data_IF_117888069531
#
_entry.id   IF_117888069531
#
_cell.length_a   1.000
_cell.length_b   1.000
_cell.length_c   1.000
_cell.angle_alpha   90.00
_cell.angle_beta   90.00
_cell.angle_gamma   90.00
#
_symmetry.space_group_name_H-M   'P 1'
#
loop_
_entity.id
_entity.type
_entity.pdbx_description
1 polymer ?
#
# COMPACT_ATOMS: atom_id res chain seq x y z
N UNK A 1 17.30 4.67 13.83
CA UNK A 1 16.87 6.01 12.91
C UNK A 1 16.30 4.91 11.80
N UNK A 2 15.16 4.73 11.44
CA UNK A 2 14.45 4.26 10.30
C UNK A 2 15.30 5.12 8.93
N UNK A 3 15.41 4.06 7.87
CA UNK A 3 15.85 4.20 6.71
C UNK A 3 15.19 4.81 5.74
N UNK A 4 15.26 5.38 4.43
CA UNK A 4 14.52 5.26 3.31
C UNK A 4 14.44 3.37 3.07
N UNK A 5 15.69 3.04 2.84
CA UNK A 5 15.86 2.07 1.99
C UNK A 5 15.23 0.93 2.76
N UNK A 6 15.48 1.10 3.97
CA UNK A 6 14.17 0.30 4.74
C UNK A 6 12.87 0.01 5.03
N UNK A 7 12.55 1.23 4.84
CA UNK A 7 10.80 1.59 4.32
C UNK A 7 10.83 0.42 3.25
N UNK A 8 11.61 0.96 1.86
CA UNK A 8 11.15 0.43 0.52
C UNK A 8 11.54 -0.75 0.33
N UNK A 9 12.39 -1.57 1.36
CA UNK A 9 12.40 -2.92 1.69
C UNK A 9 11.53 -3.58 1.93
N UNK A 10 10.76 -2.92 3.16
CA UNK A 10 9.71 -3.48 3.93
C UNK A 10 8.37 -3.61 2.89
N UNK A 11 8.05 -2.46 2.42
CA UNK A 11 6.63 -2.28 1.63
C UNK A 11 6.98 -3.51 -0.27
N UNK A 12 8.37 -4.11 -0.25
CA UNK A 12 8.72 -4.76 -1.55
C UNK A 12 8.45 -6.12 -0.55
N UNK A 13 8.65 -6.52 0.46
CA UNK A 13 8.61 -7.88 0.99
C UNK A 13 6.82 -8.04 1.32
N UNK A 14 6.24 -7.25 2.22
CA UNK A 14 4.56 -6.86 2.12
C UNK A 14 4.19 -7.18 0.95
N UNK A 15 4.11 -6.37 -0.22
CA UNK A 15 3.71 -6.73 -1.57
C UNK A 15 3.53 -7.93 -2.22
N UNK A 16 4.73 -8.27 -1.86
CA UNK A 16 4.95 -10.13 -2.32
C UNK A 16 3.84 -10.83 -1.61
N UNK A 17 4.20 -10.76 -0.08
CA UNK A 17 3.13 -11.71 0.59
C UNK A 17 1.90 -11.25 0.17
N UNK A 18 1.10 -9.54 0.00
CA UNK A 18 -0.13 -9.46 0.07
C UNK A 18 -0.27 -9.70 -1.47
N UNK A 19 0.03 -10.21 -2.89
CA UNK A 19 0.10 -10.85 -3.42
C UNK A 19 -0.34 -12.25 -3.34
N UNK A 20 0.30 -13.10 -2.63
CA UNK A 20 0.17 -14.11 -2.40
C UNK A 20 -1.27 -14.71 -1.20
N UNK A 21 -1.79 -13.81 -0.46
CA UNK A 21 -2.67 -14.01 0.04
C UNK A 21 -3.97 -12.97 -0.39
N UNK A 22 -3.88 -12.40 -1.11
CA UNK A 22 -4.70 -11.64 -2.00
C UNK A 22 -4.59 -11.42 -3.05
N UNK A 23 -5.02 -12.59 -4.24
CA UNK A 23 -4.02 -12.41 -5.77
C UNK A 23 -5.16 -11.92 -6.29
N UNK A 24 -6.35 -11.46 -6.15
CA UNK A 24 -6.97 -10.34 -6.95
C UNK A 24 -6.94 -9.02 -7.04
N UNK A 25 -7.14 -8.72 -8.29
CA UNK A 25 -6.91 -6.69 -8.15
C UNK A 25 -8.58 -6.57 -7.92
N UNK A 26 -9.65 -6.85 -7.86
CA UNK A 26 -10.85 -6.37 -7.40
C UNK A 26 -10.94 -5.60 -6.14
N UNK A 27 -11.49 -4.27 -5.87
CA UNK A 27 -11.82 -3.68 -4.75
C UNK A 27 -10.13 -2.58 -4.75
N UNK A 28 -9.29 -2.87 -5.12
CA UNK A 28 -8.28 -2.85 -4.68
C UNK A 28 -8.34 -0.90 -3.72
N UNK A 29 -8.98 -0.24 -4.99
CA UNK A 29 -9.47 1.25 -4.23
C UNK A 29 -10.09 0.97 -2.63
N UNK A 30 -10.88 -0.10 -2.65
CA UNK A 30 -11.82 0.49 -1.07
C UNK A 30 -10.54 -0.65 0.10
N UNK A 31 -9.52 -1.67 -0.60
CA UNK A 31 -9.18 -1.66 0.41
C UNK A 31 -7.86 -0.85 0.52
N UNK A 32 -7.15 0.19 -0.55
CA UNK A 32 -6.30 1.36 -0.11
C UNK A 32 -6.88 2.30 0.69
N UNK A 33 -8.33 2.40 0.65
CA UNK A 33 -9.04 3.62 1.52
C UNK A 33 -9.27 3.05 2.85
N UNK A 34 -9.03 1.40 3.42
CA UNK A 34 -9.07 1.07 4.44
C UNK A 34 -8.12 1.25 5.26
N UNK A 35 -6.72 0.77 4.43
CA UNK A 35 -5.56 1.16 4.88
C UNK A 35 -5.10 2.11 5.49
N UNK A 36 -6.06 3.18 4.46
CA UNK A 36 -5.78 4.53 5.00
C UNK A 36 -6.16 5.13 6.44
N UNK A 37 -7.37 4.67 6.43
CA UNK A 37 -8.06 4.85 7.99
C UNK A 37 -7.47 4.23 8.43
N UNK A 38 -6.76 2.70 8.50
CA UNK A 38 -6.22 2.27 9.73
C UNK A 38 -4.88 2.90 10.05
N UNK A 39 -4.16 3.92 9.19
CA UNK A 39 -2.82 4.11 9.47
C UNK A 39 -3.36 5.29 10.01
N UNK A 40 -4.72 6.39 9.60
CA UNK A 40 -5.22 7.60 10.54
C UNK A 40 -5.82 6.89 12.01
N UNK A 41 -5.75 6.14 12.33
CA UNK A 41 -6.51 5.27 13.80
C UNK A 41 -5.33 5.06 14.10
N UNK A 42 -3.66 4.69 13.64
CA UNK A 42 -2.57 4.38 14.31
C UNK A 42 -2.22 5.60 14.94
N UNK A 43 -2.31 6.64 14.32
CA UNK A 43 -1.37 8.37 14.68
C UNK A 43 -2.28 8.88 15.67
N UNK A 44 -3.79 8.65 15.60
CA UNK A 44 -5.07 9.03 16.75
C UNK A 44 -4.48 8.45 17.97
N UNK A 45 -4.05 6.95 18.30
CA UNK A 45 -3.80 6.44 18.66
C UNK A 45 -2.50 6.63 19.83
N UNK A 46 -1.70 6.75 19.15
CA UNK A 46 -0.29 7.09 19.16
C UNK A 46 -0.32 8.50 20.19
N UNK A 47 -1.31 9.41 19.79
CA UNK A 47 -1.42 10.77 20.60
C UNK A 47 -2.66 10.87 21.45
N UNK A 48 -3.18 9.78 22.04
CA UNK A 48 -3.42 9.16 22.81
C UNK A 48 -2.80 8.15 23.93
N UNK A 49 -1.90 7.99 23.92
CA UNK A 49 -0.98 6.96 24.66
C UNK A 49 -1.39 6.00 24.56
N UNK A 50 -1.81 4.97 23.42
CA UNK A 50 -2.82 3.48 23.27
C UNK A 50 -1.70 2.86 22.16
N UNK A 51 -0.99 3.29 21.65
CA UNK A 51 0.03 2.51 20.70
C UNK A 51 1.40 2.79 19.95
N UNK A 52 1.60 2.19 20.06
CA UNK A 52 3.35 1.91 19.65
C UNK A 52 4.13 2.52 17.87
N UNK A 53 4.70 3.62 17.80
CA UNK A 53 5.29 3.91 16.66
C UNK A 53 5.54 2.49 15.71
N UNK A 54 5.77 1.82 15.95
CA UNK A 54 5.68 0.49 15.00
C UNK A 54 3.74 0.02 14.49
N UNK A 55 3.26 0.32 15.01
CA UNK A 55 1.85 0.43 14.42
C UNK A 55 1.57 1.53 13.44
N UNK A 56 1.87 2.49 13.41
CA UNK A 56 1.93 3.80 12.33
C UNK A 56 2.63 3.30 11.21
N UNK A 57 4.19 2.76 11.62
CA UNK A 57 5.12 2.64 10.64
C UNK A 57 4.21 1.19 9.90
N UNK A 58 3.98 0.11 10.53
CA UNK A 58 3.20 -0.87 9.56
C UNK A 58 1.97 -0.58 8.65
N UNK A 59 1.08 0.00 9.03
CA UNK A 59 -0.16 0.51 8.84
C UNK A 59 0.33 1.57 7.36
N UNK A 60 1.64 2.50 7.83
CA UNK A 60 2.43 3.45 6.47
C UNK A 60 2.69 2.33 5.21
N UNK A 61 3.41 1.23 5.79
CA UNK A 61 3.55 0.14 4.64
C UNK A 61 2.57 -0.37 4.01
N UNK A 62 1.87 -0.68 4.89
CA UNK A 62 0.40 -1.14 4.11
C UNK A 62 0.04 -0.36 3.57
N UNK A 63 -0.57 0.84 3.35
CA UNK A 63 -1.08 1.97 2.43
C UNK A 63 -0.21 1.80 1.33
N UNK A 64 0.98 1.85 1.42
CA UNK A 64 2.12 2.09 0.19
C UNK A 64 2.14 0.81 -0.30
N UNK A 65 1.90 -0.43 -0.18
CA UNK A 65 1.68 -1.46 -0.59
C UNK A 65 0.20 -1.48 -1.54
N UNK A 66 -1.06 -1.04 -0.83
CA UNK A 66 -1.90 -0.81 -2.12
C UNK A 66 -2.23 -0.15 -2.61
N UNK A 67 -1.10 1.58 -2.55
CA UNK A 67 -0.93 2.41 -3.94
C UNK A 67 -0.10 1.75 -4.88
N UNK A 68 0.74 0.98 -4.37
CA UNK A 68 1.55 0.27 -5.58
C UNK A 68 0.58 -0.90 -6.25
N UNK A 69 -0.38 -1.52 -5.46
CA UNK A 69 -1.25 -2.79 -6.34
C UNK A 69 -1.89 -2.29 -7.62
N UNK A 70 -2.44 -0.56 -6.54
CA UNK A 70 -3.52 0.01 -7.56
C UNK A 70 -2.65 0.12 -9.11
N UNK A 71 -1.36 1.26 -8.61
CA UNK A 71 -0.55 1.47 -9.85
C UNK A 71 -0.01 0.41 -10.57
N UNK A 72 0.23 -0.69 -10.53
CA UNK A 72 0.79 -2.01 -10.97
C UNK A 72 -0.45 -2.98 -11.41
N UNK A 73 -1.07 -3.10 -10.81
CA UNK A 73 -2.47 -4.04 -10.68
C UNK A 73 -3.59 -3.38 -11.41
N UNK A 74 -3.93 -2.15 -10.82
CA UNK A 74 -5.21 -1.85 -11.37
C UNK A 74 -6.51 -2.22 -10.14
N UNK A 75 -7.48 -1.80 -10.45
CA UNK A 75 -8.86 -2.14 -9.77
C UNK A 75 -10.10 -1.66 -11.31
N UNK A 76 -10.70 -3.21 -11.33
CA UNK A 76 -11.65 -3.50 -12.92
C UNK A 76 -12.63 -3.00 -12.73
N UNK A 77 -12.40 -2.63 -11.29
CA UNK A 77 -13.71 -1.47 -11.35
C UNK A 77 -14.09 -0.16 -11.65
N UNK A 78 -12.73 0.34 -12.60
CA UNK A 78 -12.49 1.54 -12.81
C UNK A 78 -11.54 1.76 -13.97
N UNK A 79 -12.44 2.87 -14.84
CA UNK A 79 -11.74 2.53 -16.33
C UNK A 79 -10.10 3.47 -16.24
N UNK A 80 -9.48 2.33 -15.61
CA UNK A 80 -7.88 2.79 -15.36
C UNK A 80 -6.91 1.06 -15.97
N UNK A 81 -6.30 1.61 -17.31
CA UNK A 81 -5.29 0.33 -16.80
C UNK A 81 -3.82 0.42 -16.96
N UNK A 82 -3.19 0.08 -16.19
CA UNK A 82 -2.14 0.14 -15.53
C UNK A 82 -0.67 0.00 -17.00
N UNK A 83 -1.20 -0.83 -17.47
CA UNK A 83 -0.10 -1.08 -18.87
C UNK A 83 -0.45 0.47 -19.95
N UNK A 84 -1.75 1.07 -20.12
CA UNK A 84 -1.73 2.20 -20.65
C UNK A 84 -0.70 3.55 -21.19
N UNK A 85 0.23 3.49 -20.33
CA UNK A 85 1.24 4.25 -20.57
C UNK A 85 2.64 3.74 -20.54
N UNK A 86 3.00 2.08 -20.77
CA UNK A 86 4.66 1.66 -20.68
C UNK A 86 4.65 1.51 -21.81
N UNK A 87 4.14 1.35 -22.83
CA UNK A 87 3.98 1.37 -24.39
C UNK A 87 5.61 2.47 -25.19
N UNK A 88 5.73 3.58 -23.99
CA UNK A 88 6.68 4.12 -24.76
C UNK A 88 8.12 4.41 -24.58
N UNK A 89 8.27 3.43 -23.39
CA UNK A 89 9.84 3.33 -23.31
C UNK A 89 10.39 2.17 -24.10
N UNK A 90 10.37 2.02 -25.24
CA UNK A 90 11.08 1.32 -26.13
C UNK A 90 11.74 2.17 -27.17
N UNK A 91 12.65 2.29 -26.93
CA UNK A 91 13.60 2.89 -28.17
C UNK A 91 14.77 1.88 -28.27
#
# INVERSE_FOLDING_TARGET
>A
MRSEAKFISDVLTELERARVNFPSNRHMNAALVEEVGELSRALLECSIDKSHAENVYKEAVQVAVMAARVALEGDPSFDYDPEEGMKEEGQ
#
